data_IF_852845864706
#
_entry.id   IF_852845864706
#
_cell.length_a   1.000
_cell.length_b   1.000
_cell.length_c   1.000
_cell.angle_alpha   90.00
_cell.angle_beta   90.00
_cell.angle_gamma   90.00
#
_symmetry.space_group_name_H-M   'P 1'
#
loop_
_entity.id
_entity.type
_entity.pdbx_description
1 polymer ?
#
# COMPACT_ATOMS: atom_id res chain seq x y z
N UNK A 1 15.52 -14.32 -9.92
CA UNK A 1 16.23 -14.32 -8.87
C UNK A 1 17.64 -13.68 -8.45
N UNK A 2 18.48 -14.47 -9.65
CA UNK A 2 20.09 -14.50 -9.63
C UNK A 2 20.24 -13.01 -9.93
N UNK A 3 20.16 -12.40 -10.58
CA UNK A 3 20.26 -10.69 -11.20
C UNK A 3 19.57 -9.83 -10.25
N UNK A 4 19.31 -10.27 -9.13
CA UNK A 4 19.16 -9.11 -7.78
C UNK A 4 19.69 -9.45 -6.69
N UNK A 5 20.21 -10.66 -6.64
CA UNK A 5 21.47 -10.73 -5.33
C UNK A 5 23.02 -10.44 -6.10
N UNK A 6 23.16 -9.64 -7.43
CA UNK A 6 24.40 -9.50 -7.85
C UNK A 6 24.56 -7.98 -7.59
N UNK A 7 23.40 -7.47 -6.68
CA UNK A 7 23.45 -5.96 -6.88
C UNK A 7 24.03 -5.68 -5.35
N UNK A 8 24.56 -4.61 -5.77
CA UNK A 8 25.01 -4.01 -4.47
C UNK A 8 24.21 -3.21 -3.83
N UNK A 9 24.48 -2.95 -2.13
CA UNK A 9 23.86 -2.54 -1.28
C UNK A 9 23.26 -0.52 -2.02
N UNK A 10 22.38 -0.65 -1.46
CA UNK A 10 22.16 1.03 -1.63
C UNK A 10 22.42 2.42 -0.84
N UNK A 11 22.20 1.78 0.61
CA UNK A 11 22.28 3.03 1.45
C UNK A 11 23.44 2.34 2.29
N UNK A 12 23.76 0.98 3.11
CA UNK A 12 24.89 0.94 3.55
C UNK A 12 25.78 -0.05 2.96
N UNK A 13 26.75 0.54 2.67
CA UNK A 13 27.74 -0.18 1.59
C UNK A 13 28.22 -1.58 2.24
N UNK A 14 28.60 -1.72 3.55
CA UNK A 14 29.13 -2.58 4.24
C UNK A 14 28.22 -3.97 4.77
N UNK A 15 27.17 -3.56 5.24
CA UNK A 15 26.18 -4.65 5.76
C UNK A 15 24.48 -4.26 5.48
N UNK A 16 24.00 -3.62 4.16
CA UNK A 16 23.17 -3.23 4.14
C UNK A 16 22.67 -4.44 3.34
N UNK A 17 20.76 -4.59 3.12
CA UNK A 17 20.26 -5.31 2.87
C UNK A 17 18.90 -5.14 1.29
N UNK A 18 19.26 -3.38 1.67
CA UNK A 18 18.55 -3.18 0.77
C UNK A 18 19.30 -2.86 -0.28
N UNK A 19 19.04 -2.76 -1.86
CA UNK A 19 19.44 -2.64 -2.97
C UNK A 19 18.23 -1.87 -4.30
N UNK A 20 18.97 -1.42 -5.00
CA UNK A 20 18.00 -0.80 -6.54
C UNK A 20 16.89 -1.41 -6.58
N UNK A 21 17.19 -2.90 -6.59
CA UNK A 21 16.14 -3.84 -7.08
C UNK A 21 14.54 -4.03 -5.92
N UNK A 22 15.02 -3.84 -4.70
CA UNK A 22 15.02 -4.05 -3.74
C UNK A 22 13.87 -2.65 -3.08
N UNK A 23 14.07 -1.52 -4.26
CA UNK A 23 13.73 -0.22 -3.44
C UNK A 23 13.08 0.21 -4.98
N UNK A 24 11.98 1.22 -4.89
CA UNK A 24 11.04 1.41 -5.48
C UNK A 24 11.55 2.67 -6.09
N UNK A 25 11.37 2.74 -7.80
CA UNK A 25 12.03 3.31 -8.69
C UNK A 25 11.19 5.15 -8.66
N UNK A 26 12.32 6.17 -8.78
CA UNK A 26 11.62 7.03 -9.14
C UNK A 26 10.90 7.53 -10.55
N UNK A 27 10.12 7.66 -10.63
CA UNK A 27 9.34 8.06 -11.60
C UNK A 27 8.15 8.93 -11.66
N UNK A 28 7.90 9.16 -12.85
CA UNK A 28 6.62 10.43 -13.31
C UNK A 28 5.65 9.96 -13.25
N UNK A 29 4.29 10.83 -13.47
CA UNK A 29 3.01 10.16 -13.58
C UNK A 29 1.82 11.21 -12.82
N UNK A 30 0.81 10.54 -12.85
CA UNK A 30 -0.55 11.83 -12.31
C UNK A 30 -1.62 10.38 -11.95
N UNK A 31 -2.77 10.81 -11.36
CA UNK A 31 -3.70 10.13 -11.04
C UNK A 31 -4.76 10.87 -10.54
N UNK A 32 -6.26 10.54 -11.40
CA UNK A 32 -7.32 12.24 -10.96
C UNK A 32 -8.45 10.55 -10.27
N UNK A 33 -9.19 10.95 -9.32
CA UNK A 33 -10.63 10.48 -9.22
C UNK A 33 -11.44 11.39 -8.89
N UNK A 34 -12.55 10.96 -9.35
CA UNK A 34 -13.80 12.06 -8.95
C UNK A 34 -14.49 11.24 -7.84
N UNK A 35 -14.75 12.33 -6.64
CA UNK A 35 -15.69 11.85 -5.49
C UNK A 35 -16.41 12.53 -5.29
N UNK A 36 -18.07 12.10 -5.06
CA UNK A 36 -19.02 12.92 -4.64
C UNK A 36 -19.75 12.17 -3.43
N UNK A 37 -21.18 12.65 -3.07
CA UNK A 37 -22.28 12.13 -1.93
C UNK A 37 -22.77 11.16 -3.02
N UNK A 38 -23.11 9.77 -2.43
CA UNK A 38 -24.14 8.86 -2.88
C UNK A 38 -25.36 9.50 -3.54
N UNK A 39 -26.13 10.48 -2.49
CA UNK A 39 -26.98 10.80 -2.89
C UNK A 39 -27.28 11.44 -4.36
N UNK A 40 -26.33 12.79 -4.88
CA UNK A 40 -25.93 13.25 -5.74
C UNK A 40 -25.15 11.92 -6.91
N UNK A 41 -24.58 10.84 -6.90
CA UNK A 41 -23.95 9.85 -7.61
C UNK A 41 -25.76 9.57 -8.06
N UNK A 42 -26.63 9.46 -7.39
CA UNK A 42 -27.91 8.84 -7.67
C UNK A 42 -28.93 9.45 -8.24
N UNK A 43 -28.27 10.44 -8.04
CA UNK A 43 -29.85 11.43 -8.64
C UNK A 43 -29.21 12.12 -10.37
N UNK A 44 -27.78 11.84 -10.26
CA UNK A 44 -27.03 11.87 -11.74
C UNK A 44 -26.92 10.67 -12.98
N UNK A 45 -27.59 9.26 -12.12
CA UNK A 45 -27.66 7.87 -12.64
C UNK A 45 -26.41 7.26 -12.85
N UNK A 46 -25.55 7.72 -11.66
CA UNK A 46 -23.97 7.15 -12.09
C UNK A 46 -23.68 6.17 -10.75
N UNK A 47 -22.93 4.74 -11.61
CA UNK A 47 -23.14 3.81 -10.72
C UNK A 47 -22.38 3.80 -9.90
N UNK A 48 -21.70 4.13 -8.52
CA UNK A 48 -20.64 4.19 -7.61
C UNK A 48 -19.44 3.08 -7.86
N UNK A 49 -18.10 3.24 -7.68
CA UNK A 49 -17.31 1.85 -7.98
C UNK A 49 -16.73 1.60 -6.42
N UNK A 50 -16.79 2.24 -5.84
CA UNK A 50 -16.08 2.14 -4.32
C UNK A 50 -17.00 3.31 -3.63
N UNK A 51 -16.87 3.16 -2.12
CA UNK A 51 -16.89 4.19 -1.01
C UNK A 51 -16.04 3.77 0.59
N UNK A 52 -15.63 5.31 0.58
CA UNK A 52 -14.87 5.12 1.79
C UNK A 52 -15.78 4.92 3.03
N UNK A 53 -14.81 3.69 3.77
CA UNK A 53 -15.80 3.28 4.93
C UNK A 53 -15.20 4.40 6.01
N UNK A 54 -13.47 4.09 6.00
CA UNK A 54 -12.95 5.02 6.95
C UNK A 54 -11.34 5.28 6.42
N UNK A 55 -11.01 6.08 7.51
CA UNK A 55 -9.60 7.01 7.10
C UNK A 55 -8.82 7.12 8.26
N UNK A 56 -7.83 6.80 8.43
CA UNK A 56 -7.14 7.07 9.71
C UNK A 56 -5.49 7.37 9.25
N UNK A 57 -4.76 8.41 9.92
CA UNK A 57 -3.86 8.74 9.85
C UNK A 57 -3.02 9.02 11.43
N UNK A 58 -1.78 8.25 11.11
CA UNK A 58 -1.21 8.22 12.31
C UNK A 58 0.17 8.56 12.61
N UNK A 59 1.08 8.98 13.54
CA UNK A 59 2.59 9.45 13.53
C UNK A 59 3.13 8.10 14.07
N UNK A 60 4.42 7.51 13.67
CA UNK A 60 4.89 6.53 14.29
C UNK A 60 6.62 7.46 14.13
N UNK A 61 7.66 7.05 14.61
CA UNK A 61 9.15 7.56 14.93
C UNK A 61 9.78 7.39 13.55
N UNK A 62 10.25 8.61 13.70
CA UNK A 62 11.01 8.85 11.96
C UNK A 62 11.97 7.63 11.90
N UNK A 63 12.78 6.83 13.13
CA UNK A 63 13.90 6.03 12.32
C UNK A 63 13.09 4.64 11.89
N UNK A 64 11.45 4.87 12.33
CA UNK A 64 11.12 3.87 11.73
C UNK A 64 10.02 3.86 10.97
N UNK A 65 9.98 4.84 10.22
CA UNK A 65 8.77 5.66 9.32
C UNK A 65 8.13 4.49 8.60
N UNK A 66 8.46 3.34 8.10
CA UNK A 66 8.18 2.85 6.93
C UNK A 66 7.18 1.55 7.93
N UNK A 67 7.22 1.39 9.01
CA UNK A 67 5.75 0.81 10.46
C UNK A 67 4.84 1.43 10.16
N UNK A 68 4.02 2.96 9.20
CA UNK A 68 3.47 3.46 10.19
C UNK A 68 2.25 3.01 9.58
N UNK A 69 2.10 2.13 8.48
CA UNK A 69 1.15 1.56 8.10
C UNK A 69 0.44 0.10 8.86
N UNK A 70 0.99 -0.33 9.66
CA UNK A 70 0.82 -1.21 11.28
C UNK A 70 -0.37 -0.46 12.05
N UNK A 71 0.13 0.77 12.99
CA UNK A 71 -0.76 1.23 13.28
C UNK A 71 -2.03 2.16 12.60
N UNK A 72 -1.63 2.70 11.47
CA UNK A 72 -3.25 3.25 10.51
C UNK A 72 -3.56 2.59 10.30
N UNK A 73 -3.44 1.09 9.64
CA UNK A 73 -4.54 0.17 9.52
C UNK A 73 -5.25 -0.38 10.65
N UNK A 74 -4.76 -0.82 11.91
CA UNK A 74 -5.21 -0.96 13.24
C UNK A 74 -6.74 0.59 13.51
N UNK A 75 -5.82 1.44 13.30
CA UNK A 75 -6.70 2.50 13.65
C UNK A 75 -8.28 2.75 12.79
N UNK A 76 -7.87 2.36 11.41
CA UNK A 76 -8.79 2.64 10.37
C UNK A 76 -9.87 1.56 10.73
N UNK A 77 -9.32 0.58 11.13
CA UNK A 77 -10.31 -0.97 11.13
C UNK A 77 -10.89 -0.48 12.25
N UNK A 78 -10.58 -0.42 13.42
CA UNK A 78 -11.36 0.37 14.58
C UNK A 78 -12.48 1.35 13.94
N UNK A 79 -11.91 2.35 13.52
CA UNK A 79 -12.85 3.68 12.64
C UNK A 79 -14.15 2.99 12.23
N UNK A 80 -14.04 1.53 11.17
CA UNK A 80 -14.66 1.13 10.55
C UNK A 80 -15.53 0.32 11.46
N UNK A 81 -15.96 -0.22 12.22
CA UNK A 81 -16.54 -0.68 13.32
C UNK A 81 -15.66 -1.73 13.34
N UNK A 82 -14.35 -2.22 13.60
CA UNK A 82 -13.58 -3.22 13.71
C UNK A 82 -13.51 -4.43 12.77
N UNK A 83 -13.45 -4.17 11.58
CA UNK A 83 -13.07 -5.66 10.17
C UNK A 83 -11.91 -5.93 10.64
N UNK A 84 -11.77 -7.50 10.83
CA UNK A 84 -10.85 -7.75 10.56
C UNK A 84 -9.80 -7.85 9.43
N UNK A 85 -8.83 -8.68 9.76
CA UNK A 85 -7.90 -8.44 8.00
C UNK A 85 -8.47 -9.50 7.29
N UNK A 86 -9.16 -10.67 7.69
CA UNK A 86 -10.23 -11.59 6.93
C UNK A 86 -10.92 -11.07 6.29
N UNK A 87 -12.29 -9.84 6.74
CA UNK A 87 -12.91 -9.23 5.99
C UNK A 87 -12.66 -8.44 5.27
N UNK A 88 -11.28 -8.10 4.73
CA UNK A 88 -10.74 -7.59 3.63
C UNK A 88 -10.32 -8.48 2.34
N UNK A 89 -10.76 -8.10 1.47
CA UNK A 89 -10.29 -8.89 0.47
C UNK A 89 -9.00 -8.94 -0.41
N UNK A 90 -8.68 -7.22 -0.59
CA UNK A 90 -7.49 -7.03 -1.39
C UNK A 90 -6.87 -6.02 -0.35
N UNK A 91 -5.61 -6.03 -0.19
CA UNK A 91 -4.18 -4.97 0.13
C UNK A 91 -3.96 -4.37 -0.58
N UNK A 92 -3.61 -2.79 -0.65
CA UNK A 92 -2.88 -2.28 -1.67
C UNK A 92 -2.05 -1.72 -0.81
N UNK A 93 -0.76 -2.31 -0.39
CA UNK A 93 0.46 -0.99 0.46
C UNK A 93 1.45 -1.04 -0.73
N UNK A 94 1.96 0.69 -0.11
CA UNK A 94 3.01 0.95 -1.09
C UNK A 94 4.16 0.93 -0.90
N UNK A 95 4.91 -0.02 -1.48
CA UNK A 95 6.09 -0.53 -1.67
C UNK A 95 7.61 0.55 -2.08
N UNK A 96 7.59 1.21 -0.59
CA UNK A 96 8.87 2.31 -0.86
C UNK A 96 9.91 1.47 -0.88
N UNK A 97 10.27 0.12 -0.20
CA UNK A 97 11.11 -0.73 -0.35
C UNK A 97 10.58 -2.51 0.46
N UNK A 98 11.19 -3.07 -0.36
CA UNK A 98 11.01 -4.66 0.54
C UNK A 98 10.80 -5.04 1.73
N UNK A 99 12.08 -3.95 1.88
CA UNK A 99 12.34 -4.15 3.63
C UNK A 99 11.34 -3.37 4.99
N UNK A 100 10.86 -2.65 4.51
CA UNK A 100 9.90 -2.60 5.47
C UNK A 100 8.45 -3.04 5.06
N UNK A 101 7.87 -3.28 3.86
CA UNK A 101 6.43 -3.63 3.44
C UNK A 101 6.64 -5.20 3.95
N UNK A 102 7.67 -5.79 4.44
CA UNK A 102 7.29 -7.72 4.90
C UNK A 102 7.56 -7.48 6.17
N UNK A 103 7.94 -6.67 7.31
CA UNK A 103 7.64 -6.35 8.32
C UNK A 103 6.15 -6.11 9.11
N UNK A 104 5.35 -5.13 7.54
CA UNK A 104 4.04 -4.69 8.05
C UNK A 104 3.18 -5.93 7.72
N UNK A 105 3.49 -6.43 6.51
CA UNK A 105 2.36 -7.72 6.40
C UNK A 105 2.98 -8.74 7.35
N UNK A 106 3.86 -8.96 7.92
CA UNK A 106 4.14 -10.22 9.28
C UNK A 106 3.07 -9.49 10.17
N UNK A 107 3.09 -8.39 11.18
CA UNK A 107 2.91 -7.80 11.85
C UNK A 107 1.30 -7.19 11.54
N UNK A 108 0.78 -7.81 10.29
CA UNK A 108 -0.76 -7.67 9.99
C UNK A 108 -1.12 -9.22 10.00
N UNK A 109 -0.76 -9.90 9.75
CA UNK A 109 -0.89 -11.33 9.80
C UNK A 109 -1.35 -11.87 8.51
N UNK A 110 -0.57 -11.13 7.70
CA UNK A 110 -1.33 -11.25 6.18
C UNK A 110 -0.26 -12.35 5.77
N UNK A 111 1.07 -12.73 5.72
CA UNK A 111 2.20 -13.50 5.18
C UNK A 111 2.03 -14.38 4.36
N UNK A 112 1.18 -15.71 4.85
CA UNK A 112 0.05 -16.50 4.08
C UNK A 112 -0.36 -16.12 3.01
N UNK A 113 -1.53 -15.19 3.64
CA UNK A 113 -2.29 -14.54 2.28
C UNK A 113 -1.42 -13.59 0.94
N UNK A 114 0.10 -13.27 1.19
CA UNK A 114 0.78 -12.45 0.33
C UNK A 114 0.38 -12.42 -1.49
N UNK A 115 0.71 -13.83 -1.57
CA UNK A 115 -0.29 -13.83 -3.16
C UNK A 115 -1.58 -13.79 -3.50
N UNK A 116 -2.28 -13.79 -2.24
CA UNK A 116 -3.74 -13.55 -2.68
C UNK A 116 -4.20 -12.07 -2.16
N UNK A 117 -3.79 -11.36 -1.51
CA UNK A 117 -4.59 -10.57 -1.11
C UNK A 117 -3.59 -9.49 -1.32
N UNK A 118 -2.59 -9.34 -1.69
CA UNK A 118 -1.55 -7.99 -1.12
C UNK A 118 -0.95 -7.45 -2.28
N UNK A 119 -1.23 -6.37 -3.06
CA UNK A 119 -0.77 -5.86 -4.24
C UNK A 119 -0.87 -6.79 -5.70
N UNK A 120 -1.98 -7.14 -5.37
CA UNK A 120 -2.04 -8.33 -6.94
C UNK A 120 -1.74 -7.70 -8.06
N UNK A 121 -1.40 -6.76 -8.48
CA UNK A 121 -1.29 -5.64 -9.50
C UNK A 121 -0.30 -4.70 -9.50
N UNK A 122 0.74 -5.42 -8.84
CA UNK A 122 1.95 -5.06 -8.81
C UNK A 122 2.07 -3.81 -7.79
N UNK A 123 3.07 -3.55 -6.96
CA UNK A 123 3.24 -2.26 -6.33
C UNK A 123 4.45 -1.30 -6.83
N UNK A 124 4.87 -0.46 -5.77
CA UNK A 124 5.60 0.97 -6.21
C UNK A 124 6.71 0.15 -6.45
N UNK A 125 7.43 -0.97 -6.03
CA UNK A 125 8.77 -1.62 -6.68
C UNK A 125 9.40 -1.71 -8.28
N UNK A 126 7.97 -2.38 -8.54
CA UNK A 126 7.90 -2.64 -10.63
C UNK A 126 7.00 -1.77 -11.05
N UNK A 127 6.45 -0.61 -10.12
CA UNK A 127 5.21 0.35 -11.01
C UNK A 127 6.14 1.99 -10.87
N UNK A 128 6.92 1.99 -10.00
CA UNK A 128 7.58 3.52 -9.34
C UNK A 128 6.84 3.65 -8.36
N UNK A 129 7.70 5.00 -7.92
CA UNK A 129 6.83 5.71 -6.72
C UNK A 129 6.67 6.95 -6.90
N UNK A 130 6.02 7.61 -6.63
CA UNK A 130 5.64 9.05 -7.73
C UNK A 130 4.87 9.70 -5.85
N UNK A 131 6.00 10.46 -5.63
CA UNK A 131 5.57 11.08 -4.26
C UNK A 131 4.60 11.75 -3.60
N UNK A 132 3.80 12.32 -4.30
CA UNK A 132 2.55 13.43 -4.47
C UNK A 132 1.75 12.46 -5.27
N UNK A 133 1.55 11.21 -5.47
CA UNK A 133 0.42 10.76 -6.38
C UNK A 133 -0.13 9.13 -5.69
N UNK A 134 -0.63 9.52 -4.20
CA UNK A 134 -1.00 8.34 -3.26
C UNK A 134 -2.57 7.48 -3.78
N UNK A 135 -2.89 8.45 -5.12
CA UNK A 135 -4.52 7.69 -5.70
C UNK A 135 -3.89 6.58 -7.23
N UNK A 136 -3.95 5.33 -6.54
CA UNK A 136 -4.23 4.15 -8.03
C UNK A 136 -4.93 2.94 -6.88
N UNK A 137 -6.47 3.55 -7.30
CA UNK A 137 -7.03 2.47 -6.92
C UNK A 137 -7.54 1.10 -7.91
N UNK A 138 -6.51 0.37 -7.28
CA UNK A 138 -6.84 -1.26 -7.86
C UNK A 138 -7.86 -1.51 -7.67
N UNK A 139 -9.23 -1.14 -7.45
CA UNK A 139 -10.80 -1.47 -6.98
C UNK A 139 -10.85 -3.13 -7.84
N UNK A 140 -10.99 -3.97 -7.09
CA UNK A 140 -11.79 -5.10 -7.50
C UNK A 140 -13.41 -5.15 -8.08
N UNK A 141 -14.03 -5.39 -9.33
CA UNK A 141 -15.19 -4.98 -9.67
C UNK A 141 -16.16 -5.98 -8.31
N UNK A 142 -16.82 -4.60 -7.85
CA UNK A 142 -17.66 -5.20 -6.70
C UNK A 142 -18.73 -5.94 -7.15
#
# INVERSE_FOLDING_TARGET
MEALATLRPAFDPVNGTVTAGTSSALSDGAAAMLVMSESRAHELGLKPRARVRSMAVVGCDPSIMGYGPVPASKAGAEKSGGFLPADIGVFEMNEAFAAQILPCIKDLGLMEQIDEKINLNGGAIALGHRWAVPVRVSAPRC
#
